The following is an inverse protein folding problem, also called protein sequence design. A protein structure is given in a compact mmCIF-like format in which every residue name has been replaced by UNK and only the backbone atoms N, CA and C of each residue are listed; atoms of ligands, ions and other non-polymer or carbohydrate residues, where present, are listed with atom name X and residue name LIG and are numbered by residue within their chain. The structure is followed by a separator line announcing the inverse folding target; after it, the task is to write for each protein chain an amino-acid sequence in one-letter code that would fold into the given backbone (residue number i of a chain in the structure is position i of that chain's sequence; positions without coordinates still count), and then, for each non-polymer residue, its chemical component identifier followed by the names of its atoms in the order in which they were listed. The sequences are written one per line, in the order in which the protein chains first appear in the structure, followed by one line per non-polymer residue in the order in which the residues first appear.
data_IF_237892182161
#
_entry.id   IF_237892182161
#
_cell.length_a   1.000
_cell.length_b   1.000
_cell.length_c   1.000
_cell.angle_alpha   90.00
_cell.angle_beta   90.00
_cell.angle_gamma   90.00
#
_symmetry.space_group_name_H-M   'P 1'
#
loop_
_entity.id
_entity.type
_entity.pdbx_description
1 polymer ?
#
# COMPACT_ATOMS: atom_id res chain seq x y z
N UNK A 1 -21.13 2.73 1.42
CA UNK A 1 -19.72 3.56 2.45
C UNK A 1 -19.11 2.46 2.66
N UNK A 2 -17.97 1.78 2.62
CA UNK A 2 -17.20 1.01 2.91
C UNK A 2 -16.75 1.28 4.18
N UNK A 3 -16.96 0.65 5.43
CA UNK A 3 -16.35 0.62 6.41
C UNK A 3 -15.07 0.16 7.01
N UNK A 4 -13.79 0.67 6.97
CA UNK A 4 -12.81 0.03 7.55
C UNK A 4 -12.29 0.51 8.56
N UNK A 5 -11.70 -0.56 9.76
CA UNK A 5 -11.26 -0.28 10.88
C UNK A 5 -9.85 0.38 10.73
N UNK A 6 -10.21 1.76 10.82
CA UNK A 6 -8.45 2.12 11.18
C UNK A 6 -7.48 1.98 12.64
N UNK A 7 -6.98 0.66 12.11
CA UNK A 7 -6.41 0.06 13.69
C UNK A 7 -4.81 0.88 13.82
N UNK A 8 -4.23 0.99 15.02
CA UNK A 8 -3.06 1.31 15.19
C UNK A 8 -2.18 0.58 13.99
N UNK A 9 -0.58 1.48 13.33
CA UNK A 9 -0.76 0.67 12.72
C UNK A 9 -0.55 1.19 10.58
N UNK A 10 -2.26 1.23 10.71
CA UNK A 10 -2.93 1.86 9.52
C UNK A 10 -1.99 3.34 9.68
N UNK A 11 -1.87 3.94 8.38
CA UNK A 11 -1.70 5.13 7.70
C UNK A 11 -2.28 6.00 7.98
N UNK A 12 -3.71 5.71 8.00
CA UNK A 12 -5.15 6.58 8.29
C UNK A 12 -5.22 6.68 9.77
N UNK A 13 -4.84 6.07 10.74
CA UNK A 13 -4.44 5.88 12.02
C UNK A 13 -3.79 7.23 12.84
N UNK A 14 -4.42 8.36 13.24
CA UNK A 14 -3.38 9.35 14.01
C UNK A 14 -2.48 8.68 15.10
N UNK A 15 -2.87 7.52 15.60
CA UNK A 15 -1.81 7.06 16.58
C UNK A 15 -1.03 6.08 16.41
N UNK A 16 -0.75 5.58 14.66
CA UNK A 16 0.46 5.04 14.41
C UNK A 16 1.83 6.18 14.39
N UNK A 17 1.68 7.31 14.27
CA UNK A 17 2.61 8.02 14.43
C UNK A 17 2.78 8.46 16.26
N UNK A 18 4.47 9.32 15.94
CA UNK A 18 4.52 9.74 17.34
C UNK A 18 4.65 11.13 17.05
N UNK A 19 3.88 11.97 15.99
CA UNK A 19 4.10 13.04 15.53
C UNK A 19 2.69 13.97 15.28
N UNK A 20 2.54 14.95 14.74
CA UNK A 20 1.01 15.70 14.30
C UNK A 20 1.37 15.13 12.67
N UNK A 21 -0.25 14.62 11.94
CA UNK A 21 -0.38 14.13 11.33
C UNK A 21 -2.00 14.48 10.29
N UNK A 22 -1.91 15.27 9.53
CA UNK A 22 -3.38 15.90 9.03
C UNK A 22 -3.59 14.49 7.70
N UNK A 23 -5.12 14.40 7.94
CA UNK A 23 -5.49 13.81 6.97
C UNK A 23 -6.36 14.55 6.26
N UNK A 24 -6.50 14.73 4.82
CA UNK A 24 -6.93 15.17 3.57
C UNK A 24 -7.77 14.06 2.88
N UNK A 25 -8.94 13.94 2.86
CA UNK A 25 -10.17 12.82 1.93
C UNK A 25 -9.96 13.64 0.85
N UNK A 26 -9.58 12.77 -0.47
CA UNK A 26 -10.04 13.59 -1.89
C UNK A 26 -11.34 13.12 -2.10
N UNK A 27 -11.82 14.55 -1.99
CA UNK A 27 -13.16 14.47 -2.18
C UNK A 27 -13.51 14.02 -4.15
N UNK A 28 -14.45 13.40 -4.44
CA UNK A 28 -14.81 13.11 -5.41
C UNK A 28 -14.07 11.63 -5.91
N UNK A 29 -13.09 11.52 -5.42
CA UNK A 29 -12.19 9.84 -5.58
C UNK A 29 -12.94 9.10 -5.16
N UNK A 30 -12.68 7.98 -6.42
CA UNK A 30 -12.85 6.47 -5.79
C UNK A 30 -11.95 5.38 -5.82
N UNK A 31 -11.87 3.86 -5.44
CA UNK A 31 -10.95 3.07 -5.84
C UNK A 31 -10.86 2.68 -6.89
N UNK A 32 -11.94 2.75 -7.83
CA UNK A 32 -12.30 2.40 -9.23
C UNK A 32 -11.54 3.30 -10.40
N UNK A 33 -11.77 5.01 -10.29
CA UNK A 33 -11.28 5.71 -10.95
C UNK A 33 -9.50 5.64 -10.82
N UNK A 34 -9.08 5.53 -9.13
CA UNK A 34 -7.90 5.82 -9.07
C UNK A 34 -7.16 4.68 -9.63
N UNK A 35 -7.77 2.84 -9.62
CA UNK A 35 -7.04 2.17 -10.22
C UNK A 35 -6.96 2.52 -11.95
N UNK A 36 -8.02 2.87 -12.59
CA UNK A 36 -8.11 3.11 -13.75
C UNK A 36 -7.12 4.48 -13.73
N UNK A 37 -6.59 5.09 -12.83
CA UNK A 37 -5.15 6.19 -13.10
C UNK A 37 -5.65 7.40 -14.07
N UNK A 38 -7.66 7.70 -13.49
CA UNK A 38 -8.18 8.80 -14.39
C UNK A 38 -7.81 9.82 -14.16
N UNK A 39 -7.36 10.75 -15.15
CA UNK A 39 -6.81 12.26 -15.09
C UNK A 39 -7.85 12.99 -13.77
N UNK A 40 -8.96 13.15 -14.24
CA UNK A 40 -9.85 13.53 -12.66
C UNK A 40 -9.43 13.23 -11.50
N UNK A 41 -8.96 12.13 -11.26
CA UNK A 41 -8.53 11.49 -9.52
C UNK A 41 -7.01 12.09 -9.80
N UNK A 42 -6.46 12.28 -10.54
CA UNK A 42 -5.09 12.96 -10.70
C UNK A 42 -5.40 14.61 -10.43
N UNK A 43 -6.21 15.36 -11.09
CA UNK A 43 -6.42 16.89 -10.72
C UNK A 43 -6.92 16.82 -9.28
N UNK A 44 -8.00 15.77 -9.05
CA UNK A 44 -8.35 15.59 -7.13
C UNK A 44 -7.00 15.79 -6.36
N UNK A 45 -6.51 14.73 -5.94
CA UNK A 45 -4.88 14.18 -5.66
C UNK A 45 -3.96 15.36 -5.48
N UNK A 46 -3.99 16.28 -6.91
CA UNK A 46 -2.90 17.28 -6.82
C UNK A 46 -3.69 18.85 -6.01
N UNK A 47 -4.73 19.13 -6.46
CA UNK A 47 -5.44 20.10 -5.28
C UNK A 47 -5.64 19.96 -4.29
N UNK A 48 -5.62 18.53 -3.44
CA UNK A 48 -5.52 18.22 -2.21
C UNK A 48 -4.10 18.50 -1.71
N UNK A 49 -3.49 17.56 -2.11
CA UNK A 49 -2.27 17.64 -1.92
C UNK A 49 -1.45 19.04 -1.96
N UNK A 50 -1.30 20.08 -2.74
CA UNK A 50 -1.55 21.59 -2.70
C UNK A 50 -1.92 22.42 -1.61
N UNK A 51 -3.22 22.02 -1.08
CA UNK A 51 -3.74 22.35 0.04
C UNK A 51 -3.24 21.99 1.47
N UNK A 52 -3.24 20.64 1.38
CA UNK A 52 -1.70 19.85 2.37
C UNK A 52 -0.17 21.35 2.63
N UNK A 53 0.64 21.14 1.58
CA UNK A 53 1.67 21.79 1.61
C UNK A 53 1.22 23.34 1.66
N UNK A 54 0.12 23.46 1.49
CA UNK A 54 -0.09 25.24 2.09
C UNK A 54 -0.21 25.46 3.59
N UNK A 55 -1.04 24.39 4.11
CA UNK A 55 -0.72 23.88 5.41
C UNK A 55 0.77 24.01 6.38
N UNK A 56 2.08 23.96 5.82
CA UNK A 56 3.12 23.76 6.16
C UNK A 56 3.33 22.15 6.66
N UNK A 57 2.80 20.87 6.06
CA UNK A 57 3.06 19.48 6.09
C UNK A 57 4.43 19.59 5.12
N UNK A 58 5.23 18.68 6.15
CA UNK A 58 7.07 18.03 5.60
C UNK A 58 6.71 17.03 4.80
N UNK A 59 6.02 16.22 4.55
CA UNK A 59 5.88 15.28 3.44
C UNK A 59 4.45 15.17 3.47
N UNK A 60 4.30 14.20 1.82
CA UNK A 60 2.78 13.84 1.62
C UNK A 60 2.75 12.03 1.61
N UNK A 61 1.76 11.34 2.16
CA UNK A 61 1.49 9.98 2.22
C UNK A 61 0.69 9.99 1.74
N UNK A 62 0.68 8.39 0.96
CA UNK A 62 -0.93 7.90 0.61
C UNK A 62 -1.41 6.99 1.25
N UNK A 63 -2.52 7.35 1.60
CA UNK A 63 -3.31 6.36 2.21
C UNK A 63 -4.16 5.23 1.18
N UNK A 64 -3.77 4.84 -0.20
CA UNK A 64 -3.69 3.62 -0.88
C UNK A 64 -2.83 3.49 -1.98
N UNK A 65 -2.33 2.43 -1.95
CA UNK A 65 -1.11 2.24 -2.86
C UNK A 65 -1.36 2.25 -4.02
N UNK A 66 -2.67 2.16 -4.82
CA UNK A 66 -2.92 2.74 -6.09
C UNK A 66 -2.58 4.25 -6.59
N UNK A 67 -2.76 5.28 -5.42
CA UNK A 67 -2.13 6.25 -5.36
C UNK A 67 -0.75 6.52 -6.29
N UNK A 68 0.13 5.35 -6.27
CA UNK A 68 1.27 4.88 -6.47
C UNK A 68 1.11 5.91 -8.69
N UNK A 69 0.22 5.26 -8.90
CA UNK A 69 0.01 5.93 -10.44
C UNK A 69 0.11 6.97 -10.45
N UNK A 70 0.17 7.99 -9.44
CA UNK A 70 0.08 9.27 -9.48
C UNK A 70 1.45 10.03 -9.20
N UNK A 71 2.43 8.74 -8.67
CA UNK A 71 3.62 9.67 -7.84
C UNK A 71 4.48 10.54 -8.77
N UNK A 72 4.60 10.29 -9.85
CA UNK A 72 5.53 11.38 -10.67
C UNK A 72 4.93 12.38 -11.10
N UNK A 73 3.47 12.62 -11.35
CA UNK A 73 2.57 13.64 -11.36
C UNK A 73 2.75 14.40 -10.10
N UNK A 74 2.66 14.20 -9.20
CA UNK A 74 2.16 14.57 -7.64
C UNK A 74 4.07 15.43 -7.53
N UNK A 75 5.13 14.65 -6.91
CA UNK A 75 6.49 14.63 -7.32
C UNK A 75 6.70 16.08 -8.35
N UNK A 76 6.27 16.23 -9.48
CA UNK A 76 6.81 17.36 -10.22
C UNK A 76 5.93 18.96 -9.44
N UNK A 77 4.28 18.69 -8.72
CA UNK A 77 3.96 19.58 -8.67
C UNK A 77 4.01 20.26 -7.73
N UNK A 78 4.71 19.67 -6.45
CA UNK A 78 5.08 19.74 -5.08
C UNK A 78 6.53 20.06 -4.58
N UNK A 79 6.82 20.84 -4.04
CA UNK A 79 8.35 21.46 -2.75
C UNK A 79 8.31 20.67 -2.11
N UNK A 80 7.69 19.41 -1.89
CA UNK A 80 7.85 18.63 -0.54
C UNK A 80 8.14 17.04 -0.93
N UNK A 81 8.60 16.51 -0.45
CA UNK A 81 8.35 14.60 -0.49
C UNK A 81 7.29 13.88 -0.54
N UNK A 82 6.82 13.45 -1.44
CA UNK A 82 5.88 12.31 -1.63
C UNK A 82 5.94 11.18 -1.86
N UNK A 83 5.53 10.62 -1.50
CA UNK A 83 5.10 8.62 -1.13
C UNK A 83 3.87 8.24 -1.31
N UNK A 84 3.35 7.93 -2.14
CA UNK A 84 2.09 7.43 -2.62
C UNK A 84 1.86 6.50 -2.41
N UNK A 85 2.60 5.48 -2.60
CA UNK A 85 2.74 3.81 -2.56
C UNK A 85 3.91 3.38 -1.50
N UNK A 86 3.72 2.22 -0.95
CA UNK A 86 4.67 1.28 -0.44
C UNK A 86 5.79 0.68 -1.46
N UNK A 87 5.52 0.25 -2.98
CA UNK A 87 5.85 0.23 -3.49
C UNK A 87 6.88 0.52 -4.25
N UNK A 88 7.04 2.07 -3.73
CA UNK A 88 8.53 2.47 -3.95
C UNK A 88 9.75 2.17 -3.11
N UNK A 89 9.45 1.36 -2.50
CA UNK A 89 10.25 0.87 -1.13
C UNK A 89 11.13 -0.46 -2.46
N UNK A 90 10.29 -0.88 -3.08
CA UNK A 90 11.08 -2.20 -3.97
C UNK A 90 12.50 -2.15 -4.76
N UNK A 91 12.56 -1.06 -5.18
CA UNK A 91 13.84 -1.04 -5.93
C UNK A 91 15.05 -0.74 -4.89
N UNK A 92 14.70 -0.24 -4.20
CA UNK A 92 15.76 -0.23 -2.76
C UNK A 92 15.94 -1.31 -2.03
N UNK A 93 15.15 -2.44 -1.84
CA UNK A 93 15.37 -3.73 -1.48
C UNK A 93 16.17 -4.62 -2.02
N UNK A 94 15.70 -4.70 -3.41
CA UNK A 94 16.05 -5.15 -4.23
C UNK A 94 17.32 -5.28 -4.57
N UNK A 95 17.91 -3.82 -4.32
CA UNK A 95 19.29 -3.59 -4.35
C UNK A 95 20.00 -4.24 -2.76
N UNK A 96 19.31 -4.66 -1.84
CA UNK A 96 19.69 -5.20 -0.53
C UNK A 96 19.69 -6.81 -0.32
N UNK A 97 19.04 -7.34 -0.90
CA UNK A 97 19.27 -8.58 -1.10
C UNK A 97 19.77 -9.28 -2.45
N UNK A 98 19.71 -10.54 -2.40
CA UNK A 98 20.75 -11.30 -2.75
C UNK A 98 20.29 -10.76 -4.61
N UNK A 99 21.58 -10.88 -6.01
CA UNK A 99 20.91 -10.59 -7.04
C UNK A 99 20.05 -11.77 -7.53
N UNK A 100 19.62 -12.62 -7.10
CA UNK A 100 18.76 -13.77 -7.65
C UNK A 100 17.48 -13.71 -6.58
N UNK A 101 17.42 -13.54 -5.53
CA UNK A 101 16.61 -13.32 -5.13
C UNK A 101 15.23 -12.55 -4.99
N UNK A 102 13.84 -12.70 -5.21
CA UNK A 102 12.49 -12.07 -4.99
C UNK A 102 12.04 -11.42 -3.49
N UNK A 103 11.53 -10.77 -3.98
CA UNK A 103 10.34 -9.46 -3.53
C UNK A 103 9.57 -10.27 -3.45
N UNK A 104 8.35 -10.47 -2.07
CA UNK A 104 6.57 -11.42 -2.05
C UNK A 104 6.27 -9.55 -2.11
N UNK A 105 5.52 -9.24 -2.82
CA UNK A 105 4.50 -8.11 -2.46
C UNK A 105 2.91 -8.44 -1.87
N UNK A 106 3.13 -8.54 -1.24
CA UNK A 106 1.70 -8.82 0.45
C UNK A 106 0.53 -7.97 -0.04
N UNK A 107 -0.69 -7.87 -0.85
CA UNK A 107 -1.61 -6.95 -0.66
C UNK A 107 -2.90 -7.62 -0.77
N UNK A 108 -3.90 -6.61 -0.72
CA UNK A 108 -5.57 -7.44 -0.75
C UNK A 108 -5.96 -7.67 -1.87
N UNK A 109 -5.66 -6.85 -2.94
CA UNK A 109 -6.91 -7.56 -4.17
C UNK A 109 -5.38 -7.67 -4.98
N UNK A 110 -5.90 -8.76 -6.02
CA UNK A 110 -5.97 -8.60 -7.15
C UNK A 110 -5.35 -8.26 -8.16
N UNK A 111 -4.94 -6.81 -8.22
CA UNK A 111 -5.42 -6.02 -9.69
C UNK A 111 -3.86 -5.14 -9.24
N UNK A 112 -2.93 -5.33 -8.84
CA UNK A 112 -1.71 -4.46 -9.21
C UNK A 112 -0.79 -4.68 -10.65
N UNK A 113 -1.01 -3.92 -11.54
CA UNK A 113 -1.22 -3.79 -12.49
C UNK A 113 0.52 -3.39 -12.32
N UNK A 114 1.23 -3.92 -13.84
CA UNK A 114 2.41 -3.81 -13.78
C UNK A 114 2.78 -2.26 -14.24
N UNK A 115 1.78 -1.20 -14.77
CA UNK A 115 1.76 0.03 -14.88
C UNK A 115 2.13 0.85 -13.62
N UNK A 116 1.60 0.05 -12.56
CA UNK A 116 1.14 0.77 -11.01
C UNK A 116 3.23 0.77 -10.68
N UNK A 117 3.29 -0.79 -10.80
CA UNK A 117 4.87 -1.05 -10.63
C UNK A 117 5.60 0.21 -11.16
N UNK A 118 5.51 0.27 -12.29
CA UNK A 118 6.01 0.95 -13.08
C UNK A 118 6.12 2.38 -12.29
N UNK A 119 5.36 2.94 -12.47
CA UNK A 119 4.61 4.50 -11.82
C UNK A 119 5.87 4.52 -10.67
N UNK A 120 5.87 3.39 -9.61
CA UNK A 120 6.61 3.42 -8.43
C UNK A 120 8.26 3.08 -8.72
N UNK A 121 8.59 3.06 -9.99
CA UNK A 121 9.94 2.52 -10.47
C UNK A 121 10.42 1.63 -10.32
N UNK A 122 9.24 0.32 -9.96
CA UNK A 122 9.79 -1.14 -10.34
C UNK A 122 9.73 -1.72 -11.83
N UNK A 123 10.45 -2.12 -12.33
CA UNK A 123 11.36 -2.59 -13.72
C UNK A 123 11.53 -3.72 -13.60
N UNK A 124 12.14 -4.36 -12.87
CA UNK A 124 13.13 -6.13 -12.65
C UNK A 124 11.37 -6.99 -11.96
N UNK A 125 10.34 -7.20 -12.63
CA UNK A 125 9.21 -7.63 -12.17
C UNK A 125 9.38 -9.28 -11.85
N UNK A 126 10.44 -9.67 -12.68
CA UNK A 126 10.76 -11.36 -12.59
C UNK A 126 11.18 -11.29 -11.34
N UNK A 127 11.35 -10.37 -10.59
CA UNK A 127 12.26 -10.40 -9.28
C UNK A 127 10.61 -10.21 -8.07
N UNK A 128 10.03 -9.95 -8.29
CA UNK A 128 8.66 -9.78 -8.07
C UNK A 128 7.58 -11.14 -7.73
N UNK A 129 7.20 -11.47 -6.74
CA UNK A 129 6.01 -12.46 -6.49
C UNK A 129 4.93 -11.75 -6.07
N UNK A 130 3.48 -12.00 -6.07
CA UNK A 130 2.16 -11.38 -5.24
C UNK A 130 1.88 -12.25 -4.54
N UNK A 131 1.33 -11.80 -3.59
CA UNK A 131 0.61 -12.26 -2.30
C UNK A 131 -0.83 -11.88 -2.01
N UNK A 132 -1.83 -12.36 -2.18
CA UNK A 132 -3.35 -11.87 -2.38
C UNK A 132 -4.32 -11.93 -0.91
N UNK A 133 -4.28 -11.56 -0.30
CA UNK A 133 -4.99 -11.54 1.01
C UNK A 133 -7.15 -11.87 0.47
N UNK A 134 -7.21 -11.32 -0.62
CA UNK A 134 -8.50 -10.77 -1.27
C UNK A 134 -9.38 -12.80 -0.72
N UNK A 135 -8.62 -13.60 -1.12
CA UNK A 135 -9.15 -15.26 -0.68
C UNK A 135 -9.59 -15.55 0.63
N UNK A 136 -8.55 -14.97 1.58
CA UNK A 136 -9.01 -15.35 2.60
C UNK A 136 -10.40 -14.93 3.33
N UNK A 137 -11.06 -15.75 4.15
CA UNK A 137 -12.18 -16.16 4.89
C UNK A 137 -12.61 -14.70 5.59
N UNK A 138 -11.83 -13.98 6.43
CA UNK A 138 -11.99 -12.64 7.24
C UNK A 138 -12.03 -11.73 6.31
N UNK A 139 -11.17 -11.55 5.06
CA UNK A 139 -11.10 -10.37 3.92
C UNK A 139 -12.55 -10.33 3.28
N UNK A 140 -12.96 -11.88 3.07
CA UNK A 140 -14.46 -11.98 2.42
C UNK A 140 -15.68 -11.26 3.36
N UNK A 141 -15.36 -12.11 4.66
CA UNK A 141 -16.09 -11.30 5.49
C UNK A 141 -16.51 -10.09 5.78
N UNK A 142 -15.28 -9.26 5.69
CA UNK A 142 -15.39 -8.19 6.34
C UNK A 142 -15.54 -7.32 4.66
N UNK A 143 -15.22 -7.41 3.15
CA UNK A 143 -15.85 -6.87 2.18
C UNK A 143 -17.20 -7.45 2.42
N UNK A 144 -18.27 -7.91 2.68
CA UNK A 144 -18.81 -8.29 2.64
C UNK A 144 -20.43 -7.62 4.04
N UNK A 145 -19.30 -7.74 5.23
CA UNK A 145 -20.46 -7.42 6.35
C UNK A 145 -19.46 -5.84 7.12
N UNK A 146 -18.45 -5.23 6.65
CA UNK A 146 -17.49 -4.34 7.36
C UNK A 146 -17.45 -4.98 8.91
N UNK A 147 -17.29 -6.30 8.81
CA UNK A 147 -16.71 -6.52 10.40
C UNK A 147 -15.38 -7.08 10.07
N UNK A 148 -14.66 -7.02 10.93
CA UNK A 148 -12.81 -7.79 10.73
C UNK A 148 -12.65 -8.17 12.16
N UNK A 149 -12.34 -9.46 12.51
CA UNK A 149 -11.55 -10.03 13.67
C UNK A 149 -10.27 -10.14 13.19
N UNK A 150 -9.23 -9.25 13.85
CA UNK A 150 -8.01 -9.02 13.98
C UNK A 150 -7.32 -9.95 14.27
N UNK A 151 -7.32 -10.70 15.24
CA UNK A 151 -6.43 -12.18 15.69
C UNK A 151 -7.01 -13.17 14.76
N UNK A 152 -8.37 -13.12 14.28
CA UNK A 152 -8.20 -14.66 13.08
C UNK A 152 -7.64 -13.92 11.74
N UNK A 153 -7.81 -12.90 11.47
CA UNK A 153 -7.32 -12.17 9.77
C UNK A 153 -5.55 -12.45 10.27
N UNK A 154 -4.79 -12.49 10.89
CA UNK A 154 -3.45 -12.44 11.52
C UNK A 154 -3.14 -14.01 11.27
N UNK A 155 -3.69 -15.03 11.63
CA UNK A 155 -3.57 -16.16 11.53
C UNK A 155 -3.64 -16.39 10.31
N UNK A 156 -4.54 -16.08 9.45
CA UNK A 156 -4.75 -16.62 8.11
C UNK A 156 -3.65 -15.67 7.11
N UNK A 157 -3.46 -14.57 7.48
CA UNK A 157 -2.37 -13.78 7.05
C UNK A 157 -0.93 -14.55 7.40
N UNK A 158 -0.77 -15.08 8.36
CA UNK A 158 0.81 -15.74 8.90
C UNK A 158 0.77 -17.11 7.87
N UNK A 159 -0.46 -17.65 7.82
CA UNK A 159 -0.10 -19.08 6.85
C UNK A 159 -0.39 -18.92 5.23
N UNK A 160 -0.80 -17.67 5.01
CA UNK A 160 -0.56 -17.39 3.33
C UNK A 160 0.68 -16.78 2.99
N UNK A 161 1.36 -16.34 3.92
CA UNK A 161 2.64 -15.62 3.66
C UNK A 161 3.79 -16.92 3.97
N UNK A 162 2.97 -18.07 5.14
CA UNK A 162 4.06 -19.37 4.96
C UNK A 162 4.44 -19.69 3.89
N UNK A 163 3.11 -20.38 3.45
CA UNK A 163 2.53 -20.95 2.50
C UNK A 163 3.13 -20.02 1.02
N UNK A 164 2.77 -19.12 0.89
CA UNK A 164 4.25 -18.41 -0.32
C UNK A 164 5.03 -18.68 -0.29
N UNK A 165 6.03 -18.47 0.98
CA UNK A 165 7.71 -18.67 1.05
C UNK A 165 8.17 -19.64 0.87
N UNK A 166 7.12 -21.18 1.17
CA UNK A 166 7.46 -22.08 1.47
C UNK A 166 7.48 -22.41 -0.08
N UNK A 167 6.52 -22.23 -1.16
CA UNK A 167 6.76 -22.57 -2.47
C UNK A 167 7.69 -21.96 -3.35
N UNK A 168 7.92 -20.59 -2.68
CA UNK A 168 9.18 -19.85 -3.68
C UNK A 168 10.62 -19.41 -2.61
N UNK A 169 11.18 -20.36 -2.45
CA UNK A 169 12.22 -20.49 -1.40
C UNK A 169 13.18 -19.33 -1.84
N UNK A 170 13.01 -18.27 -3.11
CA UNK A 170 14.05 -17.21 -3.22
C UNK A 170 13.36 -16.38 -3.23
N UNK A 171 12.55 -16.29 -2.08
CA UNK A 171 11.75 -14.95 -1.74
C UNK A 171 12.77 -14.77 -0.28
N UNK A 172 13.20 -13.51 -0.21
CA UNK A 172 14.23 -12.61 0.46
C UNK A 172 13.31 -11.57 1.47
N UNK A 173 12.70 -10.84 0.82
CA UNK A 173 11.75 -9.75 1.69
C UNK A 173 10.71 -9.74 0.81
N UNK A 174 9.62 -9.22 2.14
CA UNK A 174 8.20 -8.79 1.39
C UNK A 174 7.86 -7.01 1.82
N UNK A 175 6.84 -7.34 0.90
CA UNK A 175 6.66 -5.68 1.11
C UNK A 175 5.03 -5.66 0.94
N UNK A 176 5.22 -4.72 2.37
CA UNK A 176 3.22 -5.08 2.48
C UNK A 176 2.45 -3.70 1.56
N UNK A 177 1.69 -4.02 0.51
CA UNK A 177 1.36 -2.94 -0.45
C UNK A 177 0.07 -2.23 0.40
N UNK A 178 -0.82 -2.61 0.87
CA UNK A 178 -2.26 -2.12 1.81
C UNK A 178 -1.92 -2.24 3.05
N UNK A 179 -2.48 -0.75 3.54
CA UNK A 179 -2.37 -0.03 4.33
C UNK A 179 -2.57 -0.43 5.93
N UNK A 180 -3.07 -1.26 5.97
CA UNK A 180 -3.45 -1.79 7.16
C UNK A 180 -2.35 -3.18 7.52
N UNK A 181 -1.90 -3.70 6.53
CA UNK A 181 -0.86 -4.82 6.70
C UNK A 181 0.36 -4.15 7.89
N UNK A 182 1.00 -2.96 8.17
CA UNK A 182 1.47 -2.27 9.33
C UNK A 182 1.04 -2.82 10.94
N UNK A 183 0.00 -2.78 10.48
CA UNK A 183 -0.60 -3.38 11.86
C UNK A 183 -0.15 -4.92 12.00
N UNK A 184 0.18 -5.62 11.08
CA UNK A 184 0.62 -7.20 11.51
C UNK A 184 2.04 -7.29 11.08
N UNK A 185 2.81 -6.35 11.06
CA UNK A 185 3.96 -6.75 10.66
C UNK A 185 5.05 -6.87 11.01
N UNK A 186 4.51 -7.19 12.34
CA UNK A 186 5.70 -7.50 13.72
C UNK A 186 5.58 -9.21 13.19
N UNK A 187 4.13 -9.13 13.22
CA UNK A 187 4.04 -11.07 13.65
C UNK A 187 4.44 -11.32 11.91
N UNK A 188 4.06 -10.56 10.93
CA UNK A 188 4.27 -11.60 9.85
C UNK A 188 6.46 -11.73 9.38
N UNK A 189 7.39 -10.99 10.81
CA UNK A 189 8.89 -11.34 10.77
C UNK A 189 9.34 -12.44 11.62
N UNK A 190 8.06 -12.85 11.96
CA UNK A 190 8.48 -13.93 13.52
C UNK A 190 8.12 -14.84 12.27
#
# INVERSE_FOLDING_TARGET
EFFWPYMPGDVANATTFNFPVLHKIVEGSNLAKTKRNESETAHLLKSAALQLQSQGVRAIVGGCGFFGNFQGSLSEALNIPVFLSSLMQIPMVLQAIKPRAKIAVLSDINSLTDDLFSACGVHDLDRVTRIHSTGLPETQKQFSTGALNPNVYLKQLVTLVQDHIKNNPDVEAIVAEYTEFPTFAYALQQ
#
